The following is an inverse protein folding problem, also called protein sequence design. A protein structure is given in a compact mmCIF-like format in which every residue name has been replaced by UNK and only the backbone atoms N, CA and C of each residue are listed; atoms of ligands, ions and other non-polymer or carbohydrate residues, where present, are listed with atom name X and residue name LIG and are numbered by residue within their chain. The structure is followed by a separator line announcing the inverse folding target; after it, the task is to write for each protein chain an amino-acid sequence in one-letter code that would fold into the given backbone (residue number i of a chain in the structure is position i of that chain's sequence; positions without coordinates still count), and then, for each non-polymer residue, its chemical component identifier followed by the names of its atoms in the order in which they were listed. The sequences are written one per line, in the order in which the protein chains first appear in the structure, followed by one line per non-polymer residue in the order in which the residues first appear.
data_IF_449211472986
#
_entry.id   IF_449211472986
#
_cell.length_a   1.000
_cell.length_b   1.000
_cell.length_c   1.000
_cell.angle_alpha   90.00
_cell.angle_beta   90.00
_cell.angle_gamma   90.00
#
_symmetry.space_group_name_H-M   'P 1'
#
loop_
_entity.id
_entity.type
_entity.pdbx_description
1 polymer ?
#
# COMPACT_ATOMS: atom_id res chain seq x y z
N UNK A 1 14.93 28.21 4.37
CA UNK A 1 13.58 27.55 4.32
C UNK A 1 12.61 28.21 5.12
N UNK A 2 11.93 28.42 4.64
CA UNK A 2 10.76 29.63 5.61
C UNK A 2 9.87 29.00 5.79
N UNK A 3 9.49 28.13 4.90
CA UNK A 3 8.29 27.64 5.06
C UNK A 3 8.15 26.11 5.25
N UNK A 4 9.93 26.16 5.45
CA UNK A 4 9.42 24.37 5.91
C UNK A 4 9.17 22.86 4.81
N UNK A 5 9.35 23.64 3.50
CA UNK A 5 9.68 22.45 2.41
C UNK A 5 11.17 22.31 2.27
N UNK A 6 11.08 20.90 1.71
CA UNK A 6 11.89 20.05 2.67
C UNK A 6 12.41 19.52 1.31
N UNK A 7 14.06 19.10 0.30
CA UNK A 7 14.21 18.55 -0.63
C UNK A 7 15.68 17.71 -0.36
N UNK A 8 16.38 17.93 -1.29
CA UNK A 8 17.43 16.82 -1.32
C UNK A 8 18.87 17.50 -1.92
N UNK A 9 19.91 17.78 -1.69
CA UNK A 9 20.91 18.22 -2.03
C UNK A 9 21.73 17.67 -1.86
N UNK A 10 23.30 17.71 -3.21
CA UNK A 10 24.14 16.49 -3.64
C UNK A 10 25.42 17.32 -2.61
N UNK A 11 26.54 16.72 -2.48
CA UNK A 11 27.76 17.05 -1.77
C UNK A 11 28.04 18.83 -2.31
N UNK A 12 27.85 18.79 -3.37
CA UNK A 12 27.93 20.30 -4.43
C UNK A 12 26.75 21.20 -3.80
N UNK A 13 26.15 20.84 -3.22
CA UNK A 13 24.95 21.98 -2.66
C UNK A 13 24.04 22.29 -3.65
N UNK A 14 23.49 21.34 -5.03
CA UNK A 14 22.89 21.17 -6.05
C UNK A 14 21.92 20.70 -5.54
N UNK A 15 20.58 21.09 -6.18
CA UNK A 15 19.23 20.44 -5.34
C UNK A 15 19.13 19.35 -6.73
N UNK A 16 18.87 17.79 -5.71
CA UNK A 16 18.68 16.44 -5.89
C UNK A 16 17.11 16.47 -6.79
N UNK A 17 16.74 16.68 -5.08
CA UNK A 17 15.40 16.93 -5.50
C UNK A 17 14.35 18.41 -4.98
N UNK A 18 13.79 18.81 -5.72
CA UNK A 18 13.35 20.34 -5.28
C UNK A 18 13.03 20.66 -3.84
N UNK A 19 12.86 21.84 -3.47
CA UNK A 19 12.34 21.65 -1.81
C UNK A 19 10.38 21.90 -1.65
N UNK A 20 9.74 21.06 -2.06
CA UNK A 20 8.93 20.68 -1.93
C UNK A 20 7.72 20.44 -1.51
N UNK A 21 8.48 19.43 -0.73
CA UNK A 21 7.96 18.33 0.25
C UNK A 21 7.86 18.50 1.72
N UNK A 22 6.77 18.00 2.50
CA UNK A 22 6.33 18.17 3.74
C UNK A 22 8.12 18.07 4.68
N UNK A 23 7.95 16.55 4.03
CA UNK A 23 9.49 15.83 4.80
C UNK A 23 10.25 15.45 3.39
N UNK A 24 11.59 15.54 3.53
CA UNK A 24 12.65 14.55 2.89
C UNK A 24 13.45 13.97 3.55
N UNK A 25 13.95 12.59 2.80
CA UNK A 25 14.86 11.74 3.45
C UNK A 25 15.72 10.97 2.53
N UNK A 26 16.96 11.10 2.43
CA UNK A 26 17.83 9.98 1.70
C UNK A 26 17.87 8.45 2.82
N UNK A 27 16.97 7.78 1.66
CA UNK A 27 16.55 6.31 2.21
C UNK A 27 17.83 5.28 1.83
N UNK A 28 18.25 5.88 0.90
CA UNK A 28 19.69 4.61 0.30
C UNK A 28 20.30 5.57 -0.97
N UNK A 29 21.52 5.07 -1.62
CA UNK A 29 21.86 5.79 -2.69
C UNK A 29 21.77 5.66 -3.82
N UNK A 30 19.95 5.19 -3.85
CA UNK A 30 19.01 4.87 -5.11
C UNK A 30 17.99 5.91 -4.76
N UNK A 31 17.64 6.20 -3.78
CA UNK A 31 16.24 6.74 -4.13
C UNK A 31 15.71 7.52 -2.20
N UNK A 32 15.24 8.64 -2.37
CA UNK A 32 14.92 9.10 -1.52
C UNK A 32 13.17 9.07 -1.02
N UNK A 33 12.75 9.22 0.32
CA UNK A 33 11.64 9.50 0.83
C UNK A 33 10.78 10.70 1.13
N UNK A 34 10.03 10.72 0.61
CA UNK A 34 9.25 12.63 0.91
C UNK A 34 8.16 12.27 0.66
N UNK A 35 7.41 13.26 2.09
CA UNK A 35 6.39 13.71 2.04
C UNK A 35 5.58 14.89 1.77
N UNK A 36 4.39 14.26 1.21
CA UNK A 36 2.96 15.31 0.40
C UNK A 36 2.43 15.85 1.29
N UNK A 37 1.63 17.22 1.64
CA UNK A 37 0.87 17.54 2.25
C UNK A 37 -0.33 16.77 3.33
N UNK A 38 -0.52 15.61 2.51
CA UNK A 38 -1.36 14.98 3.40
C UNK A 38 -1.09 13.99 3.71
N UNK A 39 -0.17 13.58 3.86
CA UNK A 39 0.97 13.10 4.83
C UNK A 39 0.90 11.59 3.95
N UNK A 40 0.99 11.40 2.87
CA UNK A 40 1.55 10.03 2.05
C UNK A 40 3.38 10.36 1.64
N UNK A 41 3.34 9.25 2.01
CA UNK A 41 5.14 9.22 1.80
C UNK A 41 4.75 8.73 0.38
N UNK A 42 6.28 9.23 -0.26
CA UNK A 42 6.24 8.58 -1.71
C UNK A 42 8.17 8.06 -1.46
N UNK A 43 8.26 6.88 -2.42
CA UNK A 43 9.59 6.76 -2.76
C UNK A 43 9.76 7.64 -4.39
N UNK A 44 11.02 8.63 -4.43
CA UNK A 44 11.60 9.27 -5.86
C UNK A 44 13.03 9.00 -6.01
N UNK A 45 13.28 8.38 -7.20
CA UNK A 45 14.92 8.59 -7.58
C UNK A 45 15.09 9.92 -7.49
N UNK A 46 16.66 9.87 -7.90
CA UNK A 46 17.66 11.51 -7.81
C UNK A 46 17.36 12.26 -9.22
N UNK A 47 16.41 11.81 -10.07
CA UNK A 47 16.22 12.50 -11.26
C UNK A 47 14.68 13.04 -10.74
N UNK A 48 14.44 12.65 -9.22
CA UNK A 48 12.62 13.15 -9.36
C UNK A 48 11.33 12.41 -9.72
N UNK A 49 11.72 11.27 -10.12
CA UNK A 49 10.55 10.53 -10.86
C UNK A 49 9.98 9.40 -9.60
N UNK A 50 8.69 9.44 -9.45
CA UNK A 50 8.40 8.33 -8.81
C UNK A 50 8.46 7.04 -8.83
N UNK A 51 8.95 6.45 -7.79
CA UNK A 51 9.55 4.85 -7.56
C UNK A 51 8.00 4.26 -7.20
N UNK A 52 7.63 4.66 -6.44
CA UNK A 52 6.16 4.08 -5.27
C UNK A 52 5.72 5.42 -4.89
N UNK A 53 4.31 5.49 -5.04
CA UNK A 53 3.71 6.68 -4.92
C UNK A 53 3.50 6.60 -3.60
N UNK A 54 3.26 5.87 -2.72
CA UNK A 54 3.14 5.51 -1.32
C UNK A 54 4.33 4.43 -0.69
N UNK A 55 4.68 4.93 0.36
CA UNK A 55 6.10 4.79 1.29
C UNK A 55 5.05 3.26 2.39
N UNK A 56 5.31 2.14 1.92
CA UNK A 56 4.32 1.19 2.87
C UNK A 56 4.87 1.20 3.99
N UNK A 57 3.99 1.24 5.08
CA UNK A 57 3.98 1.61 6.31
C UNK A 57 4.28 -0.47 7.17
N UNK A 58 3.52 -1.17 6.44
CA UNK A 58 3.32 -2.84 6.50
C UNK A 58 2.53 -3.03 5.63
N UNK A 59 2.78 -4.76 5.55
CA UNK A 59 2.05 -5.41 4.42
C UNK A 59 2.10 -6.68 4.58
N UNK A 60 0.76 -7.68 4.66
CA UNK A 60 0.75 -8.65 5.35
C UNK A 60 0.14 -9.51 3.89
N UNK A 61 0.42 -11.02 3.75
CA UNK A 61 0.31 -11.98 2.71
C UNK A 61 -1.07 -12.06 3.33
N UNK A 62 -1.87 -11.92 2.37
CA UNK A 62 -3.53 -12.41 2.75
C UNK A 62 -3.89 -14.01 2.81
N UNK A 63 -4.58 -14.26 3.66
CA UNK A 63 -4.85 -15.72 3.33
C UNK A 63 -6.51 -15.66 3.56
N UNK A 64 -7.12 -16.84 2.68
CA UNK A 64 -8.14 -16.81 3.04
C UNK A 64 -8.96 -18.47 3.41
N UNK A 65 -9.52 -18.67 4.35
CA UNK A 65 -10.41 -19.45 4.73
C UNK A 65 -11.44 -20.47 4.04
N UNK A 66 -11.04 -21.85 3.80
CA UNK A 66 -11.96 -22.53 3.21
C UNK A 66 -12.42 -23.41 3.90
N UNK A 67 -13.77 -23.94 4.42
CA UNK A 67 -13.86 -24.87 5.43
C UNK A 67 -14.25 -26.13 4.75
N UNK A 68 -12.98 -27.19 5.14
CA UNK A 68 -13.36 -28.36 4.40
C UNK A 68 -14.00 -29.27 4.96
N UNK A 69 -15.14 -29.61 4.91
CA UNK A 69 -15.70 -30.59 5.50
C UNK A 69 -15.38 -32.03 5.17
N UNK A 70 -14.46 -32.36 6.11
CA UNK A 70 -13.89 -33.98 5.99
C UNK A 70 -14.80 -34.47 7.20
N UNK A 71 -15.75 -34.95 6.38
CA UNK A 71 -16.86 -36.09 7.40
C UNK A 71 -16.65 -35.87 9.15
N UNK A 72 -15.80 -35.69 9.56
CA UNK A 72 -16.16 -35.92 11.05
C UNK A 72 -15.36 -34.38 11.78
N UNK A 73 -14.78 -33.29 11.46
CA UNK A 73 -14.48 -32.54 11.39
C UNK A 73 -15.27 -31.03 11.35
N UNK A 74 -15.49 -29.83 11.59
CA UNK A 74 -15.51 -28.32 10.68
C UNK A 74 -14.12 -27.85 10.50
N UNK A 75 -12.98 -28.52 9.96
CA UNK A 75 -12.31 -27.79 9.94
C UNK A 75 -11.71 -26.67 9.09
N UNK A 76 -11.70 -25.45 9.78
CA UNK A 76 -11.11 -23.96 8.15
C UNK A 76 -9.99 -24.35 8.17
N UNK A 77 -9.24 -24.28 7.22
CA UNK A 77 -8.28 -24.20 6.75
C UNK A 77 -7.67 -22.55 6.34
N UNK A 78 -6.47 -22.34 6.27
CA UNK A 78 -5.97 -21.20 6.02
C UNK A 78 -5.43 -21.63 4.16
N UNK A 79 -5.35 -20.85 3.40
CA UNK A 79 -4.98 -21.02 2.30
C UNK A 79 -4.26 -19.42 1.96
N UNK A 80 -2.91 -19.46 1.51
CA UNK A 80 -2.23 -17.91 0.81
C UNK A 80 -2.63 -17.64 -0.31
N UNK A 81 -2.80 -16.47 -0.39
CA UNK A 81 -3.16 -16.03 -1.83
C UNK A 81 -1.73 -15.66 -2.11
N UNK A 82 -1.97 -14.79 -3.31
CA UNK A 82 -0.68 -14.15 -4.33
C UNK A 82 -0.57 -12.80 -3.88
N UNK A 83 -1.51 -11.94 -3.06
CA UNK A 83 -1.81 -10.75 -3.01
C UNK A 83 -1.55 -10.70 -1.48
N UNK A 84 -1.42 -9.24 -0.93
CA UNK A 84 -0.74 -8.93 0.05
C UNK A 84 -1.72 -7.22 0.46
N UNK A 85 -2.28 -7.42 1.56
CA UNK A 85 -2.82 -5.94 2.31
C UNK A 85 -1.47 -5.12 2.44
N UNK A 86 -1.67 -4.08 2.23
CA UNK A 86 -0.68 -3.27 1.98
C UNK A 86 -1.31 -1.70 3.38
N UNK A 87 -0.55 -1.00 3.92
CA UNK A 87 -0.98 0.22 4.73
C UNK A 87 -0.37 1.31 4.79
N UNK A 88 -0.54 1.78 4.57
CA UNK A 88 0.07 3.70 4.13
C UNK A 88 -0.88 4.58 5.06
N UNK A 89 -0.54 5.03 6.27
CA UNK A 89 -0.62 5.77 6.97
C UNK A 89 -2.29 5.90 7.75
N UNK A 90 -2.51 4.08 7.96
CA UNK A 90 -3.44 3.19 8.40
C UNK A 90 -4.64 3.47 7.56
N UNK A 91 -4.58 3.84 5.88
CA UNK A 91 -5.27 3.28 5.21
C UNK A 91 -4.66 1.86 4.67
N UNK A 92 -5.59 0.95 4.09
CA UNK A 92 -5.62 0.08 3.51
C UNK A 92 -5.62 -0.32 2.15
N UNK A 93 -4.80 -1.02 1.25
CA UNK A 93 -4.81 -1.00 -0.13
C UNK A 93 -4.67 -3.04 -0.33
N UNK A 94 -4.87 -3.22 -1.80
CA UNK A 94 -4.15 -4.39 -2.19
C UNK A 94 -3.30 -4.49 -3.15
N UNK A 95 -2.15 -5.11 -2.94
CA UNK A 95 -0.84 -5.30 -3.62
C UNK A 95 -0.82 -6.71 -4.33
N UNK A 96 0.33 -6.91 -5.10
CA UNK A 96 0.55 -8.03 -5.54
C UNK A 96 2.06 -8.54 -4.82
N UNK A 97 2.25 -10.00 -5.25
CA UNK A 97 3.64 -10.32 -4.04
C UNK A 97 4.61 -10.07 -4.93
N UNK A 98 4.64 -8.98 -5.88
CA UNK A 98 5.57 -8.02 -6.30
C UNK A 98 5.87 -6.92 -6.42
N UNK A 99 5.36 -6.14 -5.13
CA UNK A 99 5.12 -5.03 -4.92
C UNK A 99 4.10 -3.76 -5.78
N UNK A 100 3.28 -4.54 -6.57
CA UNK A 100 3.08 -3.71 -7.40
C UNK A 100 1.33 -3.65 -7.19
N UNK A 101 0.94 -2.43 -6.82
CA UNK A 101 -0.31 -1.56 -6.60
C UNK A 101 -1.35 -2.05 -7.03
N UNK A 102 -2.33 -2.70 -6.91
CA UNK A 102 -3.50 -2.73 -7.02
C UNK A 102 -4.92 -2.13 -6.87
N UNK A 103 -4.66 -1.39 -5.65
CA UNK A 103 -5.61 -0.66 -5.64
C UNK A 103 -4.48 0.26 -4.68
N UNK A 104 -5.50 1.80 -4.24
CA UNK A 104 -4.92 3.01 -3.96
C UNK A 104 -5.03 2.45 -2.15
N UNK A 105 -4.33 3.02 -1.29
CA UNK A 105 -4.53 2.82 -0.16
C UNK A 105 -5.73 3.61 0.80
N UNK A 106 -7.04 3.13 0.08
CA UNK A 106 -8.21 4.07 0.64
C UNK A 106 -9.35 3.18 1.42
N UNK A 107 -8.89 1.62 1.87
CA UNK A 107 -9.64 1.01 2.40
C UNK A 107 -9.33 1.56 4.18
N UNK A 108 -10.22 0.96 4.98
CA UNK A 108 -10.20 0.53 5.90
C UNK A 108 -9.31 -0.91 6.76
N UNK A 109 -10.09 -2.02 5.56
CA UNK A 109 -9.49 -2.90 5.75
C UNK A 109 -9.28 -3.80 4.51
N UNK A 110 -8.52 -4.73 4.07
CA UNK A 110 -8.68 -5.44 3.40
C UNK A 110 -8.64 -6.97 3.49
N UNK A 111 -9.45 -8.18 3.05
CA UNK A 111 -9.03 -9.73 3.29
C UNK A 111 -9.89 -10.01 2.57
N UNK A 112 -9.05 -11.12 2.44
CA UNK A 112 -9.29 -12.39 1.12
C UNK A 112 -10.95 -13.56 1.81
N UNK A 113 -11.18 -13.16 0.57
CA UNK A 113 -12.67 -14.12 0.54
C UNK A 113 -12.08 -15.67 -0.11
N UNK A 114 -11.18 -15.49 -1.33
CA UNK A 114 -10.79 -16.49 -1.99
C UNK A 114 -9.22 -16.23 -2.78
N UNK A 115 -8.79 -17.31 -3.64
CA UNK A 115 -8.08 -16.75 -4.00
C UNK A 115 -7.99 -15.57 -5.02
N UNK A 116 -8.94 -15.01 -5.76
CA UNK A 116 -8.88 -13.56 -6.06
C UNK A 116 -9.48 -12.72 -6.57
N UNK A 117 -10.29 -13.12 -5.07
CA UNK A 117 -11.62 -12.13 -4.47
C UNK A 117 -11.91 -11.27 -3.03
N UNK A 118 -11.36 -9.96 -3.02
CA UNK A 118 -11.59 -9.39 -1.73
C UNK A 118 -12.31 -8.68 -1.12
N UNK A 119 -12.65 -8.89 0.23
CA UNK A 119 -13.52 -7.91 0.74
C UNK A 119 -12.68 -6.67 1.11
N UNK A 120 -13.18 -5.60 0.86
CA UNK A 120 -12.46 -4.02 1.05
C UNK A 120 -13.92 -3.34 2.29
N UNK A 121 -13.02 -3.03 3.34
CA UNK A 121 -14.33 -2.41 4.12
C UNK A 121 -13.61 -0.64 4.11
N UNK A 122 -14.82 -0.10 3.90
CA UNK A 122 -14.91 1.46 3.50
C UNK A 122 -14.06 1.91 4.50
N UNK A 123 -14.08 3.13 4.87
CA UNK A 123 -13.64 4.24 5.63
C UNK A 123 -14.54 4.50 6.56
N UNK A 124 -15.73 4.62 6.65
CA UNK A 124 -16.83 4.40 7.47
C UNK A 124 -16.93 3.36 8.38
N UNK A 125 -16.04 2.16 7.96
CA UNK A 125 -15.53 0.73 8.54
C UNK A 125 -16.73 -0.04 9.52
N UNK A 126 -17.97 0.22 8.03
CA UNK A 126 -18.85 -0.47 8.11
C UNK A 126 -19.23 -1.33 6.89
N UNK A 127 -19.16 -0.10 6.01
CA UNK A 127 -19.84 -0.64 4.27
C UNK A 127 -18.68 -1.40 3.63
N UNK A 128 -19.18 -2.79 3.05
CA UNK A 128 -17.73 -3.24 2.41
C UNK A 128 -18.19 -3.49 1.06
N UNK A 129 -17.16 -3.15 0.17
CA UNK A 129 -17.38 -3.93 -1.37
C UNK A 129 -16.07 -5.15 -1.55
N UNK A 130 -16.74 -6.03 -2.57
CA UNK A 130 -16.14 -6.93 -3.17
C UNK A 130 -15.20 -6.54 -4.43
N UNK A 131 -13.96 -6.70 -4.20
CA UNK A 131 -13.07 -6.22 -5.38
C UNK A 131 -12.55 -7.90 -5.88
N UNK A 132 -11.57 -7.61 -6.49
CA UNK A 132 -11.29 -8.84 -7.41
C UNK A 132 -9.88 -8.27 -7.70
N UNK A 133 -9.07 -9.63 -8.46
CA UNK A 133 -7.68 -9.33 -8.50
C UNK A 133 -6.84 -8.15 -9.36
N UNK A 134 -7.95 -7.74 -9.97
CA UNK A 134 -7.38 -6.27 -10.80
C UNK A 134 -8.08 -4.81 -9.98
N UNK A 135 -8.53 -5.29 -8.82
CA UNK A 135 -8.97 -4.41 -8.00
C UNK A 135 -10.32 -3.62 -8.90
N UNK A 136 -11.00 -4.04 -9.21
CA UNK A 136 -12.11 -3.56 -9.79
C UNK A 136 -13.70 -3.87 -9.00
N UNK A 137 -14.64 -3.13 -8.28
CA UNK A 137 -15.49 -3.45 -7.58
C UNK A 137 -16.51 -4.96 -8.22
N UNK A 138 -16.83 -5.52 -7.37
CA UNK A 138 -17.53 -6.67 -8.13
C UNK A 138 -18.92 -6.94 -7.27
N UNK A 139 -19.37 -6.00 -7.48
CA UNK A 139 -20.57 -5.70 -6.86
C UNK A 139 -22.02 -6.81 -6.87
N UNK A 140 -22.42 -7.48 -6.34
CA UNK A 140 -23.40 -8.37 -6.44
C UNK A 140 -24.73 -7.91 -5.81
#
# INVERSE_FOLDING_TARGET
YASGDCGVIDKTGRWVIQPKYNHAEVASSEYAIVAVPNGFKMQLDYDGNIINPYVIDEAERLLYTKNEKDSSTDDYKEYPTSFYKYRVNYNAGLMDGKGHFITKPIYNNVEAIDETLFLATLKDGVSVVVIDQMGNVVNR
#
